data_IF_903352003416
#
_entry.id   IF_903352003416
#
_cell.length_a   1.000
_cell.length_b   1.000
_cell.length_c   1.000
_cell.angle_alpha   90.00
_cell.angle_beta   90.00
_cell.angle_gamma   90.00
#
_symmetry.space_group_name_H-M   'P 1'
#
loop_
_entity.id
_entity.type
_entity.pdbx_description
1 polymer ?
#
# COMPACT_ATOMS: atom_id res chain seq x y z
N UNK A 1 52.10 18.51 -57.93
CA UNK A 1 50.64 18.46 -57.05
C UNK A 1 50.82 17.41 -56.28
N UNK A 2 50.54 18.16 -54.94
CA UNK A 2 51.07 17.43 -53.28
C UNK A 2 49.48 17.17 -52.89
N UNK A 3 49.27 16.26 -52.99
CA UNK A 3 47.82 15.39 -52.28
C UNK A 3 48.17 15.93 -50.47
N UNK A 4 47.25 16.87 -50.03
CA UNK A 4 47.03 16.90 -48.54
C UNK A 4 46.05 15.54 -48.24
N UNK A 5 46.50 14.75 -47.14
CA UNK A 5 45.22 13.97 -46.79
C UNK A 5 44.86 14.37 -45.06
N UNK A 6 43.90 14.71 -45.40
CA UNK A 6 42.88 15.12 -43.98
C UNK A 6 42.50 14.16 -43.21
N UNK A 7 43.14 13.54 -42.00
CA UNK A 7 42.71 13.00 -41.40
C UNK A 7 41.64 13.69 -40.29
N UNK A 8 40.91 13.23 -40.21
CA UNK A 8 39.59 13.80 -39.51
C UNK A 8 39.99 12.62 -37.83
N UNK A 9 40.25 13.27 -36.79
CA UNK A 9 40.21 12.36 -35.70
C UNK A 9 38.89 12.81 -35.32
N UNK A 10 38.36 11.59 -35.09
CA UNK A 10 37.05 11.65 -34.25
C UNK A 10 36.83 11.25 -33.27
N UNK A 11 37.23 12.77 -31.99
CA UNK A 11 37.02 12.23 -30.68
C UNK A 11 35.90 11.54 -30.13
N UNK A 12 35.70 10.41 -29.79
CA UNK A 12 34.38 9.74 -28.80
C UNK A 12 34.48 10.19 -27.79
N UNK A 13 33.73 11.15 -27.29
CA UNK A 13 33.47 11.63 -25.53
C UNK A 13 32.76 10.02 -25.48
N UNK A 14 33.36 9.60 -24.71
CA UNK A 14 32.27 8.31 -23.96
C UNK A 14 32.33 9.05 -22.40
N UNK A 15 30.99 9.58 -22.79
CA UNK A 15 29.96 10.39 -21.73
C UNK A 15 30.51 8.66 -20.79
N UNK A 16 31.24 8.39 -19.92
CA UNK A 16 30.90 7.59 -18.30
C UNK A 16 29.89 8.12 -17.46
N UNK A 17 28.51 7.59 -17.92
CA UNK A 17 27.07 7.81 -16.60
C UNK A 17 28.04 7.06 -15.43
N UNK A 18 28.48 7.90 -14.58
CA UNK A 18 28.91 7.47 -13.31
C UNK A 18 27.81 7.06 -12.48
N UNK A 19 27.27 6.05 -12.52
CA UNK A 19 26.69 5.00 -11.63
C UNK A 19 26.54 5.30 -10.41
N UNK A 20 25.45 6.27 -9.66
CA UNK A 20 25.72 6.19 -8.36
C UNK A 20 26.26 5.12 -7.27
N UNK A 21 27.17 5.13 -6.62
CA UNK A 21 27.63 3.70 -6.43
C UNK A 21 26.37 3.80 -5.16
N UNK A 22 25.50 2.18 -4.56
CA UNK A 22 24.74 2.41 -3.50
C UNK A 22 25.53 2.07 -2.52
N UNK A 23 25.72 2.35 -1.27
CA UNK A 23 26.24 2.08 -0.48
C UNK A 23 25.20 1.81 0.85
N UNK A 24 25.84 0.71 1.61
CA UNK A 24 24.96 0.32 2.88
C UNK A 24 25.65 1.08 3.72
N UNK A 25 24.79 1.96 4.78
CA UNK A 25 25.36 3.05 6.05
C UNK A 25 23.59 2.84 6.85
N UNK A 26 24.69 3.73 7.82
CA UNK A 26 23.26 4.31 8.44
C UNK A 26 23.05 5.78 8.23
N UNK A 27 21.34 5.58 8.77
CA UNK A 27 21.22 7.50 8.92
C UNK A 27 19.83 7.45 10.10
N UNK A 28 19.99 8.89 10.86
CA UNK A 28 18.93 8.93 11.60
C UNK A 28 17.92 10.02 11.10
N UNK A 29 16.58 10.04 11.30
CA UNK A 29 15.26 10.56 11.01
C UNK A 29 15.56 11.98 12.12
N UNK A 30 14.94 12.50 11.66
CA UNK A 30 14.80 14.43 12.52
C UNK A 30 13.82 13.95 13.23
N UNK A 31 12.70 12.40 13.68
CA UNK A 31 12.02 12.60 15.04
C UNK A 31 12.89 11.11 15.62
N UNK A 32 13.82 10.78 14.87
CA UNK A 32 15.05 10.06 15.93
C UNK A 32 14.77 8.81 15.49
N UNK A 33 14.07 8.26 14.50
CA UNK A 33 13.78 6.83 13.76
C UNK A 33 15.48 6.28 13.09
N UNK A 34 15.83 5.62 13.64
CA UNK A 34 16.98 4.70 13.23
C UNK A 34 17.21 4.16 11.77
N UNK A 35 17.26 4.17 10.82
CA UNK A 35 17.91 3.92 9.50
C UNK A 35 19.03 3.14 9.30
N UNK A 36 18.78 1.63 8.92
CA UNK A 36 20.03 0.93 8.16
C UNK A 36 19.57 -0.02 6.64
N UNK A 37 20.84 0.56 5.88
CA UNK A 37 20.28 0.40 3.99
C UNK A 37 20.97 1.16 3.31
N UNK A 38 20.32 1.01 2.06
CA UNK A 38 20.68 1.79 1.07
C UNK A 38 20.48 2.84 1.33
N UNK A 39 21.61 3.89 1.06
CA UNK A 39 21.70 5.40 0.50
C UNK A 39 22.23 5.61 -0.52
N UNK A 40 21.77 6.49 -0.71
CA UNK A 40 22.32 7.71 -1.92
C UNK A 40 22.48 9.09 -1.64
N UNK A 41 23.90 9.66 -1.49
CA UNK A 41 24.57 10.32 -1.37
C UNK A 41 24.42 10.33 0.72
N UNK A 42 23.89 11.04 0.89
CA UNK A 42 23.32 11.12 2.79
C UNK A 42 22.22 10.42 2.79
N UNK A 43 21.82 10.05 2.25
CA UNK A 43 19.78 10.07 2.28
C UNK A 43 19.55 8.41 1.57
N UNK A 44 18.57 7.73 2.91
CA UNK A 44 18.41 6.66 2.58
C UNK A 44 17.20 6.55 1.03
N UNK A 45 17.79 5.55 0.48
CA UNK A 45 17.74 5.48 -1.25
C UNK A 45 17.55 4.02 -1.93
N UNK A 46 17.12 3.46 -1.92
CA UNK A 46 16.62 1.64 -2.20
C UNK A 46 16.32 1.29 -1.00
N UNK A 47 16.50 -0.05 -0.52
CA UNK A 47 16.12 -0.95 0.62
C UNK A 47 16.86 -0.47 1.83
N UNK A 48 16.38 -0.82 2.85
CA UNK A 48 16.44 -0.77 3.68
C UNK A 48 14.93 -0.82 5.35
N UNK A 49 15.71 -1.07 6.48
CA UNK A 49 14.98 -0.64 7.30
C UNK A 49 14.97 0.16 8.51
N UNK A 50 14.13 1.17 8.88
CA UNK A 50 14.03 2.01 9.97
C UNK A 50 13.44 1.37 11.19
N UNK A 51 13.93 1.35 12.40
CA UNK A 51 13.00 1.31 13.63
C UNK A 51 13.17 2.81 14.32
N UNK A 52 11.72 2.84 14.41
CA UNK A 52 11.22 4.32 15.04
C UNK A 52 11.25 4.20 17.04
N UNK A 53 11.04 4.99 17.24
CA UNK A 53 11.26 5.61 18.69
C UNK A 53 10.45 4.65 19.70
N UNK A 54 9.28 4.64 18.96
CA UNK A 54 7.81 4.21 19.81
C UNK A 54 7.56 2.63 19.34
N UNK A 55 9.00 2.21 19.43
CA UNK A 55 9.34 0.90 18.32
C UNK A 55 8.32 0.06 17.47
N UNK A 56 7.62 1.11 16.63
CA UNK A 56 7.09 0.47 15.18
C UNK A 56 8.76 0.07 14.09
N UNK A 57 8.32 -0.52 13.83
CA UNK A 57 9.33 -0.64 12.20
C UNK A 57 9.48 -0.64 11.13
N UNK A 58 9.80 -0.18 9.80
CA UNK A 58 9.60 -0.39 8.56
C UNK A 58 10.40 -0.80 7.94
N UNK A 59 10.48 -1.91 6.97
CA UNK A 59 11.44 -2.72 5.92
C UNK A 59 11.30 -2.53 4.56
N UNK A 60 11.75 -1.64 3.39
CA UNK A 60 11.12 -2.17 2.44
C UNK A 60 11.83 -0.43 1.57
N UNK A 61 11.39 -0.18 0.57
CA UNK A 61 12.16 0.85 -0.73
C UNK A 61 11.90 1.70 0.16
N UNK A 62 12.96 3.11 -0.14
CA UNK A 62 13.30 4.13 -0.08
C UNK A 62 13.07 5.20 -1.36
N UNK A 63 12.86 6.48 -1.44
CA UNK A 63 13.46 7.34 -2.50
C UNK A 63 13.61 8.70 -1.18
N UNK A 64 14.85 9.55 -1.51
CA UNK A 64 15.12 10.52 -1.07
C UNK A 64 14.95 10.37 0.64
N UNK A 65 14.94 9.62 0.90
CA UNK A 65 14.81 9.42 2.91
C UNK A 65 12.97 9.33 3.10
N UNK A 66 12.06 9.15 1.91
CA UNK A 66 10.88 8.68 2.36
C UNK A 66 10.43 7.40 1.84
N UNK A 67 9.97 6.53 2.82
CA UNK A 67 9.06 4.99 2.65
C UNK A 67 8.55 5.33 0.75
N UNK A 68 8.78 4.64 0.10
CA UNK A 68 8.49 4.46 -1.08
C UNK A 68 8.37 2.99 -1.84
N UNK A 69 7.73 2.58 -3.34
CA UNK A 69 7.61 1.24 -3.50
C UNK A 69 6.75 0.07 -2.70
N UNK A 70 7.66 -0.88 -2.81
CA UNK A 70 7.21 -1.99 -1.54
C UNK A 70 7.85 -2.19 0.00
N UNK A 71 7.08 -2.18 1.00
CA UNK A 71 7.29 -2.27 2.33
C UNK A 71 6.25 -2.72 3.11
N UNK A 72 7.05 -3.38 4.32
CA UNK A 72 6.12 -4.00 5.44
C UNK A 72 6.36 -2.66 6.66
N UNK A 73 5.40 -2.16 7.13
CA UNK A 73 5.44 -1.41 7.93
C UNK A 73 4.91 -2.55 9.95
N UNK A 74 5.34 -2.44 10.29
CA UNK A 74 4.86 -3.30 11.87
C UNK A 74 4.99 -2.16 13.12
N UNK A 75 3.68 -2.48 13.42
CA UNK A 75 3.15 -1.19 14.24
C UNK A 75 3.91 -2.19 16.12
N UNK A 76 3.51 -1.25 16.79
CA UNK A 76 4.46 -1.81 18.06
C UNK A 76 3.77 -2.99 19.04
N UNK A 77 2.49 -2.87 18.99
CA UNK A 77 1.00 -3.50 19.58
C UNK A 77 0.72 -4.83 18.35
N UNK A 78 1.27 -4.86 17.19
CA UNK A 78 1.35 -6.28 16.44
C UNK A 78 0.41 -5.71 15.22
N UNK A 79 -0.27 -4.88 14.92
CA UNK A 79 -0.30 -4.70 13.38
C UNK A 79 0.12 -4.52 13.05
N UNK A 80 -0.29 -4.74 11.28
CA UNK A 80 1.17 -4.54 10.50
C UNK A 80 0.49 -4.16 9.25
N UNK A 81 0.96 -3.41 8.14
CA UNK A 81 0.50 -3.20 6.88
C UNK A 81 1.57 -3.81 5.81
N UNK A 82 1.46 -4.57 4.52
CA UNK A 82 2.44 -5.43 3.64
C UNK A 82 1.79 -4.62 2.17
N UNK A 83 2.84 -3.55 2.00
CA UNK A 83 2.05 -3.10 0.29
C UNK A 83 2.79 -2.44 -0.10
N UNK A 84 2.41 -1.09 -0.99
CA UNK A 84 3.30 -0.61 -1.76
C UNK A 84 2.53 1.25 -0.77
N UNK A 85 3.72 1.92 -0.95
CA UNK A 85 4.25 3.59 -0.27
C UNK A 85 4.01 4.25 -1.14
N UNK A 86 3.85 5.58 -1.29
CA UNK A 86 4.07 6.22 -1.70
C UNK A 86 4.22 7.89 -0.87
N UNK A 87 5.60 8.57 -0.83
CA UNK A 87 5.81 9.76 -0.14
C UNK A 87 5.70 9.24 0.91
N UNK A 88 5.83 8.77 1.64
CA UNK A 88 5.62 8.12 2.98
C UNK A 88 3.88 7.66 3.51
N UNK A 89 3.24 7.49 2.54
CA UNK A 89 2.18 7.09 2.82
C UNK A 89 1.58 5.75 2.06
N UNK A 90 0.86 4.91 2.71
CA UNK A 90 0.07 3.76 2.14
C UNK A 90 -0.66 4.35 0.85
N UNK A 91 -0.11 3.06 -0.49
CA UNK A 91 -0.84 3.54 -1.48
C UNK A 91 -0.79 2.42 -2.52
N UNK A 92 -1.78 2.39 -3.81
CA UNK A 92 -1.95 0.99 -4.66
C UNK A 92 -2.34 -0.01 -3.69
N UNK A 93 -1.77 -1.43 -3.81
CA UNK A 93 -2.32 -2.56 -3.19
C UNK A 93 -1.48 -2.57 -2.10
N UNK A 94 -2.41 -3.24 -1.23
CA UNK A 94 -2.21 -3.22 0.09
C UNK A 94 -2.46 -4.45 1.21
N UNK A 95 -2.43 -5.14 2.24
CA UNK A 95 -3.15 -6.23 3.35
C UNK A 95 -2.62 -5.12 4.50
N UNK A 96 -3.77 -5.31 4.79
CA UNK A 96 -3.16 -4.84 6.40
C UNK A 96 -3.93 -5.68 7.74
N UNK A 97 -2.96 -6.31 8.18
CA UNK A 97 -3.18 -7.05 9.80
C UNK A 97 -3.94 -6.44 10.88
N UNK A 98 -4.99 -6.69 11.30
CA UNK A 98 -5.66 -5.64 12.34
C UNK A 98 -5.41 -6.39 13.72
N UNK A 99 -4.86 -6.06 15.19
CA UNK A 99 -4.83 -6.54 16.46
C UNK A 99 -5.54 -7.52 16.61
N UNK A 100 -7.49 -7.06 16.18
CA UNK A 100 -7.94 -7.95 16.48
C UNK A 100 -8.29 -9.14 15.28
N UNK A 101 -7.40 -9.77 14.82
CA UNK A 101 -7.46 -10.16 13.33
C UNK A 101 -8.16 -10.53 12.52
N UNK A 102 -8.92 -9.43 12.28
CA UNK A 102 -9.35 -8.81 11.00
C UNK A 102 -7.92 -8.90 9.94
N UNK A 103 -8.20 -8.56 8.60
CA UNK A 103 -7.37 -8.39 7.80
C UNK A 103 -8.44 -7.47 6.41
N UNK A 104 -8.00 -6.72 6.28
CA UNK A 104 -7.75 -6.22 4.69
C UNK A 104 -7.05 -6.16 3.60
N UNK A 105 -7.56 -6.18 2.66
CA UNK A 105 -6.55 -6.62 1.17
C UNK A 105 -7.18 -5.73 0.08
N UNK A 106 -6.57 -4.83 -0.19
CA UNK A 106 -7.33 -4.36 -1.03
C UNK A 106 -6.52 -2.58 -1.74
N UNK A 107 -7.14 -1.79 -1.96
CA UNK A 107 -6.54 -0.40 -2.41
C UNK A 107 -6.12 0.25 -1.67
N UNK A 108 -5.42 1.22 -1.61
CA UNK A 108 -5.04 2.19 -0.19
C UNK A 108 -4.91 3.47 -1.67
N UNK A 109 -5.33 5.07 -0.40
CA UNK A 109 -5.06 6.07 -1.54
C UNK A 109 -4.65 6.87 0.07
N UNK A 110 -3.47 8.03 0.28
CA UNK A 110 -3.12 8.20 1.14
C UNK A 110 -3.72 7.81 2.26
N UNK A 111 -3.12 6.93 2.88
CA UNK A 111 -3.59 5.78 4.28
C UNK A 111 -4.74 5.40 4.50
N UNK A 112 -5.90 6.23 3.16
CA UNK A 112 -6.93 5.55 3.59
C UNK A 112 -7.46 4.05 2.54
N UNK A 113 -8.12 3.48 2.95
CA UNK A 113 -9.04 2.43 2.40
C UNK A 113 -9.59 2.68 1.33
N UNK A 114 -9.24 2.70 0.19
CA UNK A 114 -9.81 3.27 -0.79
C UNK A 114 -9.89 2.38 -2.35
N UNK A 115 -11.43 2.36 -3.01
CA UNK A 115 -11.51 1.44 -4.38
C UNK A 115 -11.73 0.57 -4.02
N UNK A 116 -11.13 -0.64 -4.22
CA UNK A 116 -11.91 -2.09 -4.22
C UNK A 116 -11.09 -3.09 -2.95
N UNK A 117 -11.96 -3.42 -2.73
CA UNK A 117 -10.66 -4.37 -1.27
C UNK A 117 -11.92 -5.23 -0.42
N UNK A 118 -11.06 -6.06 0.06
CA UNK A 118 -11.79 -6.78 0.62
C UNK A 118 -11.38 -6.80 2.59
N UNK A 119 -12.23 -7.34 3.33
CA UNK A 119 -12.50 -7.38 4.71
C UNK A 119 -13.01 -8.70 5.02
N UNK A 120 -11.64 -9.21 5.34
CA UNK A 120 -11.76 -10.57 6.64
C UNK A 120 -12.12 -9.92 8.28
N UNK A 121 -13.32 -10.25 8.44
CA UNK A 121 -13.19 -10.83 9.85
C UNK A 121 -13.35 -11.59 10.66
N UNK A 122 -12.74 -11.33 11.82
CA UNK A 122 -12.29 -12.44 12.64
C UNK A 122 -13.26 -13.29 13.09
N UNK A 123 -14.95 -13.09 12.94
CA UNK A 123 -15.62 -13.81 13.66
C UNK A 123 -15.79 -14.83 11.63
N UNK A 124 -15.35 -14.62 10.88
CA UNK A 124 -15.74 -15.29 9.95
C UNK A 124 -16.45 -14.65 8.63
N UNK A 125 -16.94 -13.56 9.11
CA UNK A 125 -17.71 -12.57 7.72
C UNK A 125 -17.04 -12.04 7.07
N UNK A 126 -17.22 -11.44 5.61
CA UNK A 126 -16.23 -11.37 4.37
C UNK A 126 -17.20 -10.34 3.87
N UNK A 127 -16.64 -8.86 3.93
CA UNK A 127 -16.72 -7.84 2.81
C UNK A 127 -15.94 -7.99 1.15
N UNK A 128 -16.79 -8.33 0.04
CA UNK A 128 -16.23 -7.59 -0.95
C UNK A 128 -16.60 -6.59 -1.52
N UNK A 129 -15.98 -5.09 -2.14
CA UNK A 129 -16.34 -4.53 -2.42
C UNK A 129 -15.76 -3.18 -2.57
N UNK A 130 -16.80 -1.94 -3.28
CA UNK A 130 -15.94 -0.53 -2.84
C UNK A 130 -15.80 0.07 -1.56
N UNK A 131 -14.43 0.70 -1.08
CA UNK A 131 -14.14 1.54 0.04
C UNK A 131 -13.63 2.81 -0.44
N UNK A 132 -14.00 3.80 0.18
CA UNK A 132 -14.17 5.27 0.36
C UNK A 132 -13.80 5.68 2.01
N UNK A 133 -12.74 6.20 1.68
CA UNK A 133 -11.53 7.05 3.53
C UNK A 133 -12.47 6.10 4.17
N UNK A 134 -11.92 4.42 4.36
CA UNK A 134 -11.87 4.04 5.10
C UNK A 134 -13.63 2.94 5.55
N UNK A 135 -14.54 3.36 4.54
CA UNK A 135 -15.90 3.26 4.85
C UNK A 135 -15.95 1.96 3.38
N UNK A 136 -16.87 1.04 3.98
CA UNK A 136 -17.97 0.54 2.56
C UNK A 136 -18.53 1.66 2.22
N UNK A 137 -18.55 1.55 0.77
CA UNK A 137 -18.76 2.65 -0.22
C UNK A 137 -19.27 2.06 -1.69
N UNK A 138 -20.10 2.46 -2.27
CA UNK A 138 -20.12 1.76 -3.38
C UNK A 138 -21.50 0.61 -3.54
N UNK A 139 -20.77 -0.26 -4.13
CA UNK A 139 -21.46 -1.79 -4.88
C UNK A 139 -20.20 -2.73 -3.81
N UNK A 140 -21.03 -3.27 -3.34
CA UNK A 140 -20.19 -4.35 -2.38
C UNK A 140 -21.51 -5.66 -1.95
N UNK A 141 -20.12 -6.85 -1.94
CA UNK A 141 -21.09 -7.85 -0.85
C UNK A 141 -20.51 -8.24 0.56
N UNK A 142 -21.56 -8.52 0.91
CA UNK A 142 -20.88 -9.14 2.48
C UNK A 142 -21.93 -10.28 2.90
N UNK A 143 -21.17 -11.21 3.08
CA UNK A 143 -21.49 -12.84 3.81
C UNK A 143 -20.94 -12.88 4.67
N UNK A 144 -21.98 -13.41 5.73
CA UNK A 144 -22.13 -13.69 6.78
C UNK A 144 -21.73 -14.65 6.69
N UNK A 145 -20.61 -15.41 8.06
CA UNK A 145 -20.35 -16.88 8.43
C UNK A 145 -21.90 -17.79 8.31
N UNK A 146 -22.55 -17.45 8.97
CA UNK A 146 -23.56 -17.86 9.14
C UNK A 146 -24.64 -18.14 7.61
N UNK A 147 -24.03 -17.77 6.54
CA UNK A 147 -24.72 -18.25 5.18
C UNK A 147 -25.87 -17.19 4.53
N UNK A 148 -25.93 -16.30 5.63
CA UNK A 148 -26.99 -15.13 5.06
C UNK A 148 -25.61 -13.95 3.95
N UNK A 149 -26.56 -13.27 3.20
CA UNK A 149 -25.56 -12.61 2.02
C UNK A 149 -26.30 -11.51 2.02
N UNK A 150 -25.39 -10.70 1.87
CA UNK A 150 -25.89 -8.96 1.07
C UNK A 150 -25.20 -8.82 -0.34
N UNK A 151 -25.76 -8.26 -1.17
CA UNK A 151 -25.21 -7.72 -2.03
C UNK A 151 -25.80 -6.88 -3.11
N UNK A 152 -25.12 -4.92 -2.82
CA UNK A 152 -25.84 -3.96 -3.09
C UNK A 152 -25.14 -3.12 -2.74
N UNK A 153 -25.68 -1.52 -2.62
CA UNK A 153 -25.33 -0.50 -2.74
C UNK A 153 -24.71 -0.28 -0.99
N UNK A 154 -23.73 0.47 -0.69
CA UNK A 154 -23.32 0.62 0.43
C UNK A 154 -23.07 2.42 0.55
N UNK A 155 -23.12 3.02 1.78
CA UNK A 155 -22.93 4.25 1.40
C UNK A 155 -22.49 4.56 3.54
N UNK A 156 -21.34 5.05 3.53
CA UNK A 156 -20.78 5.01 4.86
C UNK A 156 -20.70 4.38 5.98
N UNK A 157 -20.73 2.84 5.83
CA UNK A 157 -20.73 1.34 6.30
C UNK A 157 -22.08 0.72 6.53
N UNK A 158 -23.06 1.92 6.04
CA UNK A 158 -24.52 1.06 5.94
C UNK A 158 -24.97 0.71 4.18
N UNK A 159 -26.30 -0.07 4.29
CA UNK A 159 -26.35 -0.80 3.13
C UNK A 159 -27.77 0.18 2.77
N UNK A 160 -27.37 0.79 1.36
CA UNK A 160 -27.69 1.92 0.78
C UNK A 160 -28.56 1.58 -0.49
N UNK A 161 -29.43 2.57 -1.01
CA UNK A 161 -29.78 2.17 -2.15
C UNK A 161 -30.43 0.53 -2.46
N UNK A 162 -30.59 0.12 -3.78
CA UNK A 162 -30.41 -0.92 -4.33
C UNK A 162 -29.71 -2.41 -3.66
N UNK A 163 -30.37 -3.67 -3.23
CA UNK A 163 -30.01 -4.74 -2.99
C UNK A 163 -30.43 -5.61 -2.40
N UNK A 164 -29.79 -6.72 -2.34
CA UNK A 164 -30.54 -7.96 -2.30
C UNK A 164 -29.71 -8.73 -0.74
N UNK A 165 -30.72 -9.26 0.03
CA UNK A 165 -30.54 -10.00 0.98
C UNK A 165 -30.73 -11.08 0.77
N UNK A 166 -29.93 -12.41 0.76
CA UNK A 166 -30.23 -13.84 1.13
C UNK A 166 -30.10 -14.15 2.85
N UNK A 167 -30.98 -15.01 3.39
CA UNK A 167 -30.86 -15.69 4.37
C UNK A 167 -30.20 -16.88 4.62
N UNK A 168 -30.29 -18.01 5.43
CA UNK A 168 -29.77 -19.50 5.39
C UNK A 168 -30.80 -20.09 5.52
N UNK A 169 -31.83 -19.95 5.63
CA UNK A 169 -33.36 -20.44 5.02
C UNK A 169 -33.57 -20.51 3.37
N UNK A 170 -32.88 -19.71 2.94
CA UNK A 170 -33.43 -19.21 1.33
C UNK A 170 -33.91 -18.17 1.01
N UNK A 171 -34.64 -17.64 2.18
CA UNK A 171 -35.53 -16.46 1.70
C UNK A 171 -34.71 -15.21 1.21
N UNK A 172 -35.53 -14.30 0.52
CA UNK A 172 -34.81 -13.27 -0.13
C UNK A 172 -35.52 -11.94 0.45
N UNK A 173 -34.75 -10.87 0.29
CA UNK A 173 -35.29 -9.56 -0.04
C UNK A 173 -34.47 -8.64 -0.98
N UNK A 174 -35.12 -8.20 -2.31
CA UNK A 174 -34.74 -7.56 -3.16
C UNK A 174 -35.65 -6.21 -3.15
N UNK A 175 -34.46 -5.18 -3.27
CA UNK A 175 -35.43 -4.06 -3.42
C UNK A 175 -34.45 -2.87 -2.42
N UNK A 176 -34.84 -1.60 -2.22
CA UNK A 176 -34.65 -0.59 -1.23
C UNK A 176 -34.08 -0.55 -0.39
N UNK A 177 -32.57 -0.18 0.44
CA UNK A 177 -32.13 0.55 1.72
C UNK A 177 -32.23 1.68 1.96
N UNK A 178 -32.37 1.70 3.15
CA UNK A 178 -32.80 3.18 3.51
C UNK A 178 -32.37 2.98 5.33
N UNK A 179 -31.26 3.73 5.73
CA UNK A 179 -30.68 3.83 6.81
C UNK A 179 -32.05 3.84 8.07
#
# INVERSE_FOLDING_TARGET
MKKYVYILLLLASVSTLATAQIKIGNYTFKDGGEYTGELKGRKPNGKGKTIYKNGNTYEGEYIKGKREGNGTYTFHDGEKYVGQWFQDQQHGSGTYYFMNNNRYEGMWFADYQQGEGTMYYYNGDVYIGNWFQDKRSGKGTYTWKAGAKYEGEWKEDKKNGQGVMVWPDQSKYEGEWKD
#
